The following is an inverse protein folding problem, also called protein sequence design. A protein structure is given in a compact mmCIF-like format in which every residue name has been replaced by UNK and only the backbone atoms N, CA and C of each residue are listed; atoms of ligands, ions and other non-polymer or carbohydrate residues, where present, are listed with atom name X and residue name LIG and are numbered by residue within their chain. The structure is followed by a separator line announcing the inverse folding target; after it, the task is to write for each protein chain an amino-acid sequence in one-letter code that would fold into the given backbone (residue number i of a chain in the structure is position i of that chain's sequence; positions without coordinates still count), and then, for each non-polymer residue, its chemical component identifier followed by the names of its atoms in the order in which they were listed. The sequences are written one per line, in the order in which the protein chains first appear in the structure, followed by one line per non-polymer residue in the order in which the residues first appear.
data_IF_960067332975
#
_entry.id   IF_960067332975
#
_cell.length_a   1.000
_cell.length_b   1.000
_cell.length_c   1.000
_cell.angle_alpha   90.00
_cell.angle_beta   90.00
_cell.angle_gamma   90.00
#
_symmetry.space_group_name_H-M   'P 1'
#
loop_
_entity.id
_entity.type
_entity.pdbx_description
1 polymer ?
#
# COMPACT_ATOMS: atom_id res chain seq x y z
N UNK A 1 -18.96 22.71 -6.38
CA UNK A 1 -18.01 22.68 -7.62
C UNK A 1 -16.39 21.94 -6.49
N UNK A 2 -15.95 21.02 -6.49
CA UNK A 2 -14.56 20.78 -5.76
C UNK A 2 -13.86 20.81 -7.04
N UNK A 3 -12.47 21.58 -6.88
CA UNK A 3 -11.20 22.57 -7.70
C UNK A 3 -11.26 20.86 -8.55
N UNK A 4 -10.48 21.11 -9.95
CA UNK A 4 -10.20 20.03 -10.66
C UNK A 4 -8.60 19.05 -9.49
N UNK A 5 -8.04 20.10 -9.32
CA UNK A 5 -6.52 19.45 -8.57
C UNK A 5 -7.03 18.53 -7.48
N UNK A 6 -8.55 18.94 -6.60
CA UNK A 6 -8.81 17.90 -5.91
C UNK A 6 -9.02 16.52 -5.94
N UNK A 7 -9.47 16.56 -7.24
CA UNK A 7 -10.02 15.08 -7.64
C UNK A 7 -8.33 14.16 -8.06
N UNK A 8 -7.46 14.86 -8.66
CA UNK A 8 -5.61 14.02 -9.09
C UNK A 8 -5.60 13.67 -7.37
N UNK A 9 -5.78 14.81 -6.08
CA UNK A 9 -5.30 14.20 -4.79
C UNK A 9 -5.75 12.90 -4.10
N UNK A 10 -7.15 12.92 -4.68
CA UNK A 10 -8.26 12.23 -3.57
C UNK A 10 -7.64 10.64 -3.46
N UNK A 11 -7.64 10.07 -4.49
CA UNK A 11 -6.78 8.72 -4.10
C UNK A 11 -5.99 8.38 -3.80
N UNK A 12 -5.01 9.29 -3.31
CA UNK A 12 -3.60 9.58 -2.56
C UNK A 12 -4.15 9.81 -1.02
N UNK A 13 -4.81 11.18 -0.57
CA UNK A 13 -5.49 11.32 0.30
C UNK A 13 -6.02 10.02 1.18
N UNK A 14 -7.09 9.30 0.32
CA UNK A 14 -7.33 8.37 0.37
C UNK A 14 -6.38 7.22 1.28
N UNK A 15 -6.03 6.53 0.31
CA UNK A 15 -4.72 5.26 0.40
C UNK A 15 -4.18 5.96 1.65
N UNK A 16 -3.11 7.32 1.79
CA UNK A 16 -2.41 7.76 3.30
C UNK A 16 -3.56 7.68 4.09
N UNK A 17 -4.49 8.09 4.26
CA UNK A 17 -5.45 8.11 5.43
C UNK A 17 -5.63 6.69 6.12
N UNK A 18 -6.16 5.55 5.01
CA UNK A 18 -6.47 4.29 4.82
C UNK A 18 -5.07 3.50 5.68
N UNK A 19 -4.42 3.64 5.12
CA UNK A 19 -2.93 2.73 5.64
C UNK A 19 -2.22 3.79 6.80
N UNK A 20 -2.23 4.53 6.90
CA UNK A 20 -2.07 5.38 8.51
C UNK A 20 -2.92 4.76 9.43
N UNK A 21 -4.38 4.82 9.54
CA UNK A 21 -5.65 4.28 10.51
C UNK A 21 -4.86 2.80 10.43
N UNK A 22 -4.43 1.65 9.51
CA UNK A 22 -4.50 0.49 9.58
C UNK A 22 -3.20 0.39 10.67
N UNK A 23 -2.11 1.10 10.31
CA UNK A 23 -0.68 1.21 11.07
C UNK A 23 -1.31 1.69 12.58
N UNK A 24 -1.68 2.62 12.75
CA UNK A 24 -2.12 3.01 14.12
C UNK A 24 -2.68 1.45 15.05
N UNK A 25 -3.56 0.76 14.80
CA UNK A 25 -4.24 -0.30 15.05
C UNK A 25 -3.47 -1.89 15.10
N UNK A 26 -2.60 -1.53 14.19
CA UNK A 26 -2.06 -3.27 13.58
C UNK A 26 -0.83 -3.57 15.00
N UNK A 27 -1.11 -4.42 15.47
CA UNK A 27 -0.11 -5.22 16.14
C UNK A 27 1.05 -5.69 15.25
N UNK A 28 1.53 -5.83 16.43
CA UNK A 28 3.09 -6.48 15.73
C UNK A 28 2.68 -7.82 15.01
N UNK A 29 3.45 -8.19 13.79
CA UNK A 29 2.70 -9.61 13.12
C UNK A 29 1.71 -9.51 12.55
N UNK A 30 0.65 -8.63 12.25
CA UNK A 30 -0.66 -8.24 11.71
C UNK A 30 -0.77 -8.58 10.38
N UNK A 31 -1.61 -8.34 9.92
CA UNK A 31 -1.97 -8.19 8.00
C UNK A 31 -3.06 -6.94 7.78
N UNK A 32 -2.57 -6.50 6.60
CA UNK A 32 -3.39 -5.33 5.98
C UNK A 32 -3.88 -5.65 4.84
N UNK A 33 -5.01 -5.47 4.74
CA UNK A 33 -6.02 -6.08 3.08
C UNK A 33 -6.27 -4.64 2.86
N UNK A 34 -5.97 -4.35 1.12
CA UNK A 34 -5.85 -3.18 1.20
C UNK A 34 -6.47 -3.19 -0.69
N UNK A 35 -7.48 -2.42 -1.04
CA UNK A 35 -7.80 -2.48 -2.77
C UNK A 35 -7.10 -1.00 -3.33
N UNK A 36 -5.85 -1.06 -4.35
CA UNK A 36 -5.56 0.17 -4.50
C UNK A 36 -6.36 0.61 -5.83
N UNK A 37 -6.76 1.94 -6.09
CA UNK A 37 -7.40 1.97 -7.46
C UNK A 37 -6.75 1.78 -8.83
N UNK A 38 -5.33 2.02 -8.44
CA UNK A 38 -4.50 1.41 -9.78
C UNK A 38 -2.95 1.17 -9.23
N UNK A 39 -2.49 -0.41 -9.73
CA UNK A 39 -1.49 -0.86 -8.61
C UNK A 39 0.19 -0.28 -9.30
N UNK A 40 -0.20 0.00 -10.41
CA UNK A 40 1.13 0.57 -11.54
C UNK A 40 1.47 2.33 -10.92
N UNK A 41 0.27 2.61 -10.38
CA UNK A 41 0.79 4.66 -10.10
C UNK A 41 1.57 4.21 -9.07
N UNK A 42 2.75 5.05 -9.16
CA UNK A 42 3.55 5.72 -8.34
C UNK A 42 3.03 5.77 -6.39
N UNK A 43 2.08 7.02 -6.48
CA UNK A 43 1.55 6.89 -5.66
C UNK A 43 0.98 5.50 -4.74
N UNK A 44 0.73 4.42 -5.34
CA UNK A 44 0.52 3.44 -4.79
C UNK A 44 2.01 2.67 -4.39
N UNK A 45 2.79 2.38 -5.71
CA UNK A 45 4.31 1.65 -5.50
C UNK A 45 4.69 2.01 -4.51
N UNK A 46 4.88 3.54 -4.38
CA UNK A 46 6.02 4.07 -3.25
C UNK A 46 5.48 3.56 -1.90
N UNK A 47 4.59 3.98 -1.21
CA UNK A 47 3.69 3.01 -0.22
C UNK A 47 4.27 1.41 -0.29
N UNK A 48 3.69 0.69 -0.65
CA UNK A 48 4.21 -0.65 -1.16
C UNK A 48 5.81 -0.80 -0.66
N UNK A 49 6.32 -0.16 -1.55
CA UNK A 49 8.44 -0.22 -1.50
C UNK A 49 8.26 0.15 0.56
N UNK A 50 8.02 1.19 0.47
CA UNK A 50 8.07 1.18 2.15
C UNK A 50 7.45 0.31 3.03
N UNK A 51 6.35 -0.18 2.96
CA UNK A 51 5.85 -2.02 3.17
C UNK A 51 6.93 -2.91 3.28
N UNK A 52 7.37 -3.01 2.17
CA UNK A 52 8.34 -4.55 1.68
C UNK A 52 9.83 -4.42 2.70
N UNK A 53 9.93 -2.81 3.59
CA UNK A 53 11.11 -3.16 4.36
C UNK A 53 10.41 -3.55 6.32
N UNK A 54 9.51 -3.61 6.37
CA UNK A 54 9.01 -3.72 7.80
C UNK A 54 7.68 -4.91 7.47
N UNK A 55 7.13 -5.78 6.16
CA UNK A 55 6.14 -6.62 6.17
C UNK A 55 6.37 -7.70 4.81
N UNK A 56 5.65 -8.44 4.79
CA UNK A 56 5.52 -9.18 3.49
C UNK A 56 4.50 -9.08 2.29
N UNK A 57 4.74 -7.92 1.45
CA UNK A 57 3.64 -7.39 0.52
C UNK A 57 3.68 -8.48 -0.77
N UNK A 58 2.39 -8.85 -1.02
CA UNK A 58 1.55 -9.71 -1.85
C UNK A 58 1.15 -8.76 -3.06
N UNK A 59 0.83 -9.09 -4.19
CA UNK A 59 -0.68 -8.18 -5.07
C UNK A 59 -1.38 -10.01 -5.13
N UNK A 60 -2.61 -10.10 -5.29
CA UNK A 60 -3.25 -10.82 -5.11
C UNK A 60 -4.06 -10.30 -6.51
N UNK A 61 -4.54 -11.01 -7.59
CA UNK A 61 -6.07 -11.05 -8.23
C UNK A 61 -6.82 -12.32 -8.57
N UNK A 62 -8.10 -12.44 -7.89
CA UNK A 62 -8.63 -13.65 -7.84
C UNK A 62 -9.14 -13.58 -8.70
N UNK A 63 -8.74 -15.20 -9.37
CA UNK A 63 -8.69 -15.82 -10.67
C UNK A 63 -10.29 -16.36 -11.37
N UNK A 64 -11.30 -16.15 -10.12
CA UNK A 64 -12.63 -16.41 -10.24
C UNK A 64 -13.17 -14.86 -11.21
N UNK A 65 -12.31 -13.87 -10.97
CA UNK A 65 -13.30 -12.84 -11.33
C UNK A 65 -12.80 -12.04 -12.63
N UNK A 66 -12.11 -12.80 -13.70
CA UNK A 66 -10.66 -12.39 -14.37
C UNK A 66 -11.49 -11.75 -15.78
N UNK A 67 -12.74 -12.19 -16.37
CA UNK A 67 -13.46 -10.71 -16.80
C UNK A 67 -14.12 -10.02 -16.82
N UNK A 68 -14.43 -9.49 -15.50
CA UNK A 68 -15.33 -8.09 -14.79
C UNK A 68 -15.23 -7.05 -14.52
N UNK A 69 -13.95 -7.42 -13.14
CA UNK A 69 -13.18 -6.47 -12.73
C UNK A 69 -11.68 -6.63 -13.05
N UNK A 70 -11.05 -4.73 -13.24
CA UNK A 70 -9.41 -4.63 -13.12
C UNK A 70 -8.91 -4.61 -11.97
N UNK A 71 -9.96 -5.07 -10.54
CA UNK A 71 -9.52 -4.55 -9.30
C UNK A 71 -8.35 -5.94 -8.81
N UNK A 72 -7.42 -5.42 -8.01
CA UNK A 72 -5.97 -5.80 -7.10
C UNK A 72 -6.49 -5.89 -6.16
N UNK A 73 -5.87 -6.64 -5.10
CA UNK A 73 -5.93 -6.86 -3.64
C UNK A 73 -4.25 -6.79 -3.79
N UNK A 74 -4.07 -6.12 -2.22
CA UNK A 74 -2.89 -5.47 -1.61
C UNK A 74 -2.88 -6.72 -0.48
N UNK A 75 -2.26 -7.45 -0.01
CA UNK A 75 -2.17 -8.16 1.09
C UNK A 75 -0.86 -7.79 1.42
N UNK A 76 -0.85 -7.21 2.74
CA UNK A 76 0.68 -7.61 3.37
C UNK A 76 0.77 -7.71 4.73
N UNK A 77 1.66 -9.41 4.93
CA UNK A 77 1.42 -10.11 6.26
C UNK A 77 2.74 -9.63 6.98
N UNK A 78 2.94 -10.32 8.38
CA UNK A 78 3.67 -10.26 9.11
C UNK A 78 4.58 -8.33 9.47
N UNK A 79 3.38 -7.59 9.31
CA UNK A 79 3.95 -6.51 9.73
C UNK A 79 4.40 -5.95 10.67
N UNK A 80 5.58 -5.72 10.82
CA UNK A 80 6.56 -5.02 12.42
C UNK A 80 5.95 -3.51 12.10
N UNK A 81 4.97 -3.18 12.86
CA UNK A 81 4.27 -1.67 13.11
C UNK A 81 5.25 -1.51 14.18
N UNK A 82 6.25 -1.71 14.77
CA UNK A 82 7.40 -1.25 15.47
C UNK A 82 8.48 -0.52 15.37
N UNK A 83 8.78 -1.57 13.69
CA UNK A 83 10.23 -0.87 12.99
C UNK A 83 9.93 0.48 13.09
N UNK A 84 11.54 0.53 13.19
CA UNK A 84 11.64 2.10 12.79
C UNK A 84 11.35 2.65 11.42
N UNK A 85 11.21 2.32 10.11
CA UNK A 85 10.77 2.31 9.10
C UNK A 85 8.98 2.33 9.14
N UNK A 86 8.63 1.56 9.44
CA UNK A 86 7.30 1.60 9.76
C UNK A 86 6.98 2.88 10.58
N UNK A 87 7.82 3.34 11.62
CA UNK A 87 7.28 4.77 12.29
C UNK A 87 7.12 5.71 11.32
N UNK A 88 9.03 5.68 10.45
CA UNK A 88 9.00 6.90 9.82
C UNK A 88 7.99 7.11 8.57
N UNK A 89 7.69 5.50 8.02
CA UNK A 89 6.35 5.99 7.04
C UNK A 89 4.96 6.61 7.59
N UNK A 90 5.00 6.13 8.30
CA UNK A 90 3.32 6.18 8.95
C UNK A 90 3.74 8.14 9.46
N UNK A 91 4.94 8.57 9.74
CA UNK A 91 4.92 10.12 10.42
C UNK A 91 5.25 10.36 8.49
N UNK A 92 5.47 10.15 7.31
CA UNK A 92 5.50 10.72 6.10
C UNK A 92 4.59 11.00 5.90
N UNK A 93 3.16 9.70 5.95
CA UNK A 93 1.89 9.73 5.20
C UNK A 93 1.10 10.50 5.93
N UNK A 94 1.03 10.81 7.35
CA UNK A 94 0.51 11.94 8.06
C UNK A 94 0.57 12.92 7.67
N UNK A 95 1.93 13.53 6.80
CA UNK A 95 2.62 15.01 6.69
C UNK A 95 1.93 15.25 5.25
N UNK A 96 2.36 13.69 4.44
CA UNK A 96 1.69 13.85 3.15
C UNK A 96 0.19 14.39 2.75
N UNK A 97 -0.38 13.50 3.53
CA UNK A 97 -1.89 13.21 3.92
C UNK A 97 -2.78 15.04 4.10
N UNK A 98 -1.66 14.67 4.93
CA UNK A 98 -1.87 16.80 5.35
C UNK A 98 -1.99 18.11 4.13
N UNK A 99 -0.98 17.59 3.59
CA UNK A 99 -0.70 18.63 2.72
C UNK A 99 -1.30 18.41 1.63
N UNK A 100 -2.01 16.83 1.22
CA UNK A 100 -2.39 17.27 0.18
C UNK A 100 -4.02 17.46 0.16
N UNK A 101 -4.65 17.55 1.58
CA UNK A 101 -5.82 17.82 2.21
C UNK A 101 -6.22 19.40 2.30
N UNK A 102 -4.75 19.78 3.15
CA UNK A 102 -5.62 21.14 4.03
C UNK A 102 -4.63 22.31 3.05
N UNK A 103 -3.96 21.77 1.52
CA UNK A 103 -4.07 22.86 0.90
C UNK A 103 -3.10 24.70 1.00
N UNK A 104 -2.04 24.70 1.15
CA UNK A 104 -1.01 25.66 0.83
C UNK A 104 -0.47 25.66 -0.18
N UNK A 105 -0.91 26.52 -0.94
CA UNK A 105 -0.87 26.68 -2.20
C UNK A 105 0.96 26.76 -2.72
N UNK A 106 1.90 26.70 -1.67
CA UNK A 106 3.10 26.42 -1.60
C UNK A 106 3.68 25.40 -1.20
N UNK A 107 3.07 24.20 -1.00
CA UNK A 107 3.60 23.08 -0.49
C UNK A 107 3.44 22.17 -1.74
N UNK A 108 2.11 22.30 -2.06
CA UNK A 108 1.78 21.66 -3.57
C UNK A 108 2.84 20.86 -3.95
N UNK A 109 4.14 22.02 -4.52
CA UNK A 109 5.15 21.62 -4.65
C UNK A 109 6.31 20.87 -4.55
N UNK A 110 6.44 20.76 -3.29
CA UNK A 110 7.56 20.13 -2.42
C UNK A 110 6.76 18.68 -2.23
N UNK A 111 5.44 18.21 -2.52
CA UNK A 111 4.67 17.36 -2.57
C UNK A 111 5.62 15.80 -3.15
N UNK A 112 6.58 16.48 -4.33
CA UNK A 112 6.46 15.24 -5.27
C UNK A 112 8.25 15.36 -5.31
N UNK A 113 8.90 16.15 -3.92
CA UNK A 113 10.33 15.59 -3.66
C UNK A 113 10.61 15.14 -2.35
N UNK A 114 9.90 15.04 -1.51
CA UNK A 114 10.07 14.70 -0.05
C UNK A 114 9.87 12.80 -0.43
N UNK A 115 9.07 12.60 -1.02
CA UNK A 115 9.38 10.92 -1.23
C UNK A 115 10.43 11.00 -2.56
N UNK A 116 11.66 11.32 -2.41
CA UNK A 116 12.56 10.80 -3.30
C UNK A 116 13.32 9.41 -3.39
N UNK A 117 12.10 8.21 -3.88
CA UNK A 117 12.58 6.96 -4.16
C UNK A 117 13.12 7.03 -5.23
N UNK A 118 14.49 6.64 -5.85
CA UNK A 118 14.81 6.50 -6.78
C UNK A 118 14.10 5.73 -7.62
N UNK A 119 13.20 5.66 -8.69
CA UNK A 119 12.38 4.82 -9.42
C UNK A 119 13.41 3.64 -9.87
N UNK A 120 14.67 4.05 -10.57
CA UNK A 120 14.96 2.90 -11.09
C UNK A 120 15.97 1.82 -9.70
N UNK A 121 16.38 2.29 -8.43
CA UNK A 121 16.35 1.19 -7.07
C UNK A 121 14.76 0.25 -6.94
N UNK A 122 13.94 1.20 -7.10
CA UNK A 122 12.24 0.43 -6.65
C UNK A 122 12.88 -0.67 -8.07
N UNK A 123 12.34 -0.27 -9.16
CA UNK A 123 12.38 -1.50 -9.75
C UNK A 123 13.29 -2.43 -9.76
N UNK A 124 14.50 -2.04 -9.42
CA UNK A 124 15.77 -2.83 -8.97
C UNK A 124 15.51 -4.52 -8.12
N UNK A 125 14.32 -3.92 -7.15
CA UNK A 125 14.29 -4.15 -6.19
C UNK A 125 12.91 -5.28 -5.90
N UNK A 126 12.34 -4.76 -6.47
CA UNK A 126 10.82 -5.44 -6.68
C UNK A 126 11.09 -6.33 -8.62
N UNK A 127 12.28 -6.19 -8.84
CA UNK A 127 11.59 -6.86 -10.24
C UNK A 127 12.51 -8.19 -10.25
N UNK A 128 13.50 -7.73 -9.11
CA UNK A 128 14.18 -9.36 -9.03
C UNK A 128 13.43 -9.79 -8.22
N UNK A 129 12.48 -9.34 -7.27
CA UNK A 129 11.68 -10.40 -6.14
C UNK A 129 10.38 -10.91 -7.44
N UNK A 130 10.26 -10.11 -8.57
CA UNK A 130 9.14 -10.71 -9.50
C UNK A 130 9.78 -11.52 -10.12
N UNK A 131 11.04 -11.60 -10.74
CA UNK A 131 11.26 -12.82 -11.94
C UNK A 131 11.70 -13.97 -11.27
N UNK A 132 11.13 -14.11 -10.24
CA UNK A 132 10.84 -15.79 -9.85
C UNK A 132 9.52 -16.20 -10.11
N UNK A 133 8.49 -15.89 -10.61
CA UNK A 133 7.00 -15.92 -11.24
C UNK A 133 6.88 -16.77 -12.45
N UNK A 134 8.05 -17.78 -12.48
CA UNK A 134 7.44 -18.97 -13.57
C UNK A 134 6.64 -20.16 -13.00
N UNK A 135 5.52 -20.07 -13.15
CA UNK A 135 4.41 -20.95 -13.85
C UNK A 135 4.49 -22.04 -12.46
N UNK A 136 3.43 -21.52 -11.56
CA UNK A 136 2.89 -22.82 -10.52
C UNK A 136 1.52 -22.43 -10.96
N UNK A 137 0.52 -22.62 -11.60
CA UNK A 137 -0.58 -22.85 -11.22
C UNK A 137 -0.97 -23.69 -10.41
N UNK A 138 -0.69 -23.63 -9.13
CA UNK A 138 -1.56 -24.37 -8.39
C UNK A 138 -2.61 -23.67 -7.36
N UNK A 139 -3.90 -24.12 -7.53
CA UNK A 139 -4.72 -23.30 -7.52
C UNK A 139 -5.38 -22.98 -5.71
N UNK A 140 -5.32 -21.94 -5.21
CA UNK A 140 -5.64 -21.51 -4.13
C UNK A 140 -7.45 -21.66 -3.68
N UNK A 141 -6.92 -23.31 -2.92
CA UNK A 141 -8.06 -23.63 -2.23
C UNK A 141 -8.72 -23.25 -1.33
N UNK A 142 -9.81 -22.95 -1.33
CA UNK A 142 -10.60 -22.31 -0.34
C UNK A 142 -9.74 -22.48 0.94
N UNK A 143 -9.24 -21.78 2.16
CA UNK A 143 -9.07 -22.60 3.17
C UNK A 143 -9.73 -21.06 3.85
N UNK A 144 -10.58 -21.29 5.00
CA UNK A 144 -11.23 -20.64 5.44
C UNK A 144 -10.08 -19.89 6.08
N UNK A 145 -9.79 -18.48 6.11
CA UNK A 145 -9.18 -17.84 7.50
C UNK A 145 -9.72 -18.33 8.96
N UNK A 146 -9.31 -19.22 9.26
CA UNK A 146 -9.35 -19.67 10.53
C UNK A 146 -8.45 -19.01 11.49
N UNK A 147 -9.33 -18.40 12.27
CA UNK A 147 -9.04 -17.47 13.60
C UNK A 147 -7.61 -18.27 14.44
N UNK A 148 -6.82 -18.85 13.83
CA UNK A 148 -5.88 -20.02 14.27
C UNK A 148 -4.63 -19.62 14.11
N UNK A 149 -4.33 -17.71 15.13
CA UNK A 149 -2.99 -16.92 15.17
C UNK A 149 -3.51 -15.60 15.74
N UNK A 150 -3.67 -15.24 16.35
CA UNK A 150 -4.13 -14.24 17.16
C UNK A 150 -3.16 -12.67 16.39
N UNK A 151 -3.04 -12.76 15.62
CA UNK A 151 -2.74 -11.66 15.00
C UNK A 151 -3.68 -10.57 14.00
N UNK A 152 -3.79 -9.03 14.49
CA UNK A 152 -4.78 -8.42 14.04
C UNK A 152 -4.68 -7.96 12.71
N UNK A 153 -6.30 -7.96 11.62
CA UNK A 153 -5.91 -8.03 10.17
C UNK A 153 -7.09 -7.02 10.10
N UNK A 154 -6.48 -5.82 9.44
CA UNK A 154 -7.21 -4.93 8.83
C UNK A 154 -7.30 -4.88 7.66
N UNK A 155 -8.63 -4.86 7.12
CA UNK A 155 -9.45 -4.26 6.00
C UNK A 155 -9.47 -2.99 5.36
N UNK A 156 -8.66 -2.22 4.46
CA UNK A 156 -9.26 -1.51 4.34
C UNK A 156 -9.78 -1.11 2.75
N UNK A 157 -10.70 -0.45 2.13
CA UNK A 157 -11.46 -0.76 1.11
C UNK A 157 -11.72 0.53 0.46
#
# INVERSE_FOLDING_TARGET
MIADYRQDLEPTRLLLMQLTLAMEHLEPGGTIVFRPHQIDQWETVKPLHQFSNFGKVMADKPTSSHQVKSSFYVVVTEVDSTHAEALKSVALWKSTWRAATLICELEATAYFAEIDLDPELVLNEFGARGAGVEGTSRGFGQRELTEEGGGTVVVVS
#
